data_IF_617492680666
#
_entry.id   IF_617492680666
#
_cell.length_a   1.000
_cell.length_b   1.000
_cell.length_c   1.000
_cell.angle_alpha   90.00
_cell.angle_beta   90.00
_cell.angle_gamma   90.00
#
_symmetry.space_group_name_H-M   'P 1'
#
loop_
_entity.id
_entity.type
_entity.pdbx_description
1 polymer ?
#
# COMPACT_ATOMS: atom_id res chain seq x y z
N UNK A 1 13.15 -22.30 -9.07
CA UNK A 1 12.07 -21.81 -8.91
C UNK A 1 11.00 -21.11 -10.19
N UNK A 2 10.08 -21.97 -10.50
CA UNK A 2 9.79 -21.27 -11.47
C UNK A 2 8.63 -20.25 -11.65
N UNK A 3 9.73 -18.80 -10.99
CA UNK A 3 9.37 -17.51 -11.44
C UNK A 3 10.14 -16.84 -12.86
N UNK A 4 9.13 -16.62 -13.52
CA UNK A 4 10.00 -15.67 -14.58
C UNK A 4 10.33 -14.55 -14.11
N UNK A 5 11.49 -14.37 -15.30
CA UNK A 5 12.26 -12.59 -15.00
C UNK A 5 11.18 -11.54 -14.56
N UNK A 6 10.23 -11.58 -15.20
CA UNK A 6 9.08 -10.47 -15.37
C UNK A 6 8.69 -10.80 -13.80
N UNK A 7 8.32 -11.75 -14.14
CA UNK A 7 7.42 -11.82 -12.33
C UNK A 7 8.61 -11.32 -11.00
N UNK A 8 9.82 -11.54 -11.03
CA UNK A 8 10.70 -10.70 -10.22
C UNK A 8 11.26 -9.49 -10.32
N UNK A 9 10.71 -9.09 -11.33
CA UNK A 9 10.97 -7.14 -11.36
C UNK A 9 9.77 -6.57 -10.90
N UNK A 10 8.62 -7.37 -10.92
CA UNK A 10 7.62 -6.46 -9.78
C UNK A 10 7.65 -5.84 -8.83
N UNK A 11 7.56 -4.75 -8.62
CA UNK A 11 7.91 -3.74 -7.35
C UNK A 11 6.54 -3.33 -6.57
N UNK A 12 6.02 -3.29 -5.53
CA UNK A 12 5.37 -2.83 -4.79
C UNK A 12 5.39 -1.31 -5.08
N UNK A 13 4.55 -0.70 -4.91
CA UNK A 13 3.90 0.82 -5.34
C UNK A 13 4.53 1.47 -4.22
N UNK A 14 5.77 2.65 -4.32
CA UNK A 14 6.60 3.43 -3.27
C UNK A 14 7.57 2.96 -2.47
N UNK A 15 7.75 1.00 -2.87
CA UNK A 15 8.81 0.62 -1.99
C UNK A 15 10.07 0.36 -3.33
N UNK A 16 11.52 -0.05 -2.43
CA UNK A 16 12.14 -0.34 -3.20
C UNK A 16 12.19 -1.99 -3.77
N UNK A 17 11.90 -2.39 -2.57
CA UNK A 17 11.52 -3.83 -2.66
C UNK A 17 10.66 -4.62 -4.03
N UNK A 18 11.21 -5.30 -4.35
CA UNK A 18 10.12 -6.71 -5.08
C UNK A 18 8.96 -7.31 -4.55
N UNK A 19 7.87 -7.55 -5.01
CA UNK A 19 6.71 -8.02 -4.75
C UNK A 19 7.68 -9.42 -4.05
N UNK A 20 8.24 -10.15 -5.25
CA UNK A 20 8.54 -11.18 -4.59
C UNK A 20 9.28 -11.70 -3.19
N UNK A 21 10.53 -10.24 -2.84
CA UNK A 21 11.15 -10.10 -2.22
C UNK A 21 10.30 -9.77 -0.44
N UNK A 22 9.62 -8.87 -0.98
CA UNK A 22 7.83 -8.82 0.38
C UNK A 22 7.35 -10.09 0.90
N UNK A 23 7.14 -10.80 -0.26
CA UNK A 23 6.13 -12.15 0.01
C UNK A 23 7.16 -13.22 0.90
N UNK A 24 8.59 -13.68 0.20
CA UNK A 24 9.63 -14.06 0.93
C UNK A 24 9.62 -13.22 2.45
N UNK A 25 9.86 -12.08 2.48
CA UNK A 25 9.55 -11.92 3.95
C UNK A 25 8.86 -11.82 5.19
N UNK A 26 7.69 -11.82 4.42
CA UNK A 26 6.83 -12.13 4.91
C UNK A 26 5.98 -14.16 5.66
N UNK A 27 6.67 -14.68 4.36
CA UNK A 27 6.53 -16.18 4.53
C UNK A 27 7.85 -16.72 5.50
N UNK A 28 8.51 -16.26 5.72
CA UNK A 28 9.79 -16.22 6.56
C UNK A 28 9.19 -15.86 7.94
N UNK A 29 8.61 -14.90 8.18
CA UNK A 29 7.94 -14.37 9.25
C UNK A 29 7.03 -14.83 9.69
N UNK A 30 6.08 -15.41 9.15
CA UNK A 30 4.69 -16.14 9.32
C UNK A 30 5.79 -17.85 10.12
N UNK A 31 6.62 -18.27 9.44
CA UNK A 31 6.84 -19.70 9.33
C UNK A 31 7.57 -19.73 11.05
N UNK A 32 8.94 -18.54 11.02
CA UNK A 32 9.15 -17.98 12.80
C UNK A 32 7.99 -18.04 13.50
N UNK A 33 7.24 -17.30 13.10
CA UNK A 33 5.71 -17.10 14.30
C UNK A 33 4.84 -18.20 14.65
N UNK A 34 5.05 -19.39 13.52
CA UNK A 34 4.58 -20.69 13.64
C UNK A 34 5.59 -21.71 14.62
N UNK A 35 6.44 -21.31 14.89
CA UNK A 35 7.74 -22.52 15.39
C UNK A 35 8.13 -23.40 14.79
N UNK A 36 7.94 -22.86 13.08
CA UNK A 36 8.64 -23.64 12.46
C UNK A 36 10.14 -23.75 11.46
N UNK A 37 10.31 -22.35 11.93
CA UNK A 37 11.71 -21.94 12.02
C UNK A 37 12.04 -21.21 13.12
N UNK A 38 13.45 -21.62 13.08
CA UNK A 38 14.21 -20.50 14.17
C UNK A 38 15.39 -19.81 13.80
N UNK A 39 15.68 -18.69 14.25
CA UNK A 39 16.60 -17.90 13.66
C UNK A 39 17.94 -18.35 14.92
N UNK A 40 18.97 -18.38 13.62
CA UNK A 40 20.15 -18.76 14.22
C UNK A 40 21.40 -17.38 14.76
N UNK A 41 21.15 -16.36 13.62
CA UNK A 41 21.38 -15.33 13.57
C UNK A 41 21.14 -14.38 12.61
N UNK A 42 21.41 -13.21 12.39
CA UNK A 42 20.89 -12.52 11.54
C UNK A 42 21.13 -12.82 10.05
N UNK A 43 19.88 -13.47 9.82
CA UNK A 43 19.72 -14.14 7.89
C UNK A 43 19.75 -15.34 7.97
N UNK A 44 20.22 -16.10 9.23
CA UNK A 44 20.02 -17.28 8.89
C UNK A 44 19.00 -18.42 9.35
N UNK A 45 18.10 -18.89 8.66
CA UNK A 45 17.69 -19.56 9.81
C UNK A 45 17.68 -21.21 9.79
N UNK A 46 17.57 -22.11 10.33
CA UNK A 46 17.35 -23.67 10.64
C UNK A 46 15.86 -24.22 11.08
N UNK A 47 15.67 -25.24 9.98
CA UNK A 47 13.97 -25.72 10.09
C UNK A 47 14.27 -26.29 11.57
N UNK A 48 12.71 -26.04 12.43
CA UNK A 48 12.89 -26.93 13.80
C UNK A 48 12.12 -28.53 13.24
N UNK A 49 12.11 -28.88 14.30
CA UNK A 49 11.69 -30.55 14.41
C UNK A 49 10.13 -30.56 13.97
N UNK A 50 9.32 -29.59 14.17
CA UNK A 50 7.88 -29.31 14.08
C UNK A 50 7.71 -28.98 12.59
N UNK A 51 8.33 -28.17 11.95
CA UNK A 51 9.17 -27.42 10.59
C UNK A 51 9.18 -28.92 9.93
N UNK A 52 9.74 -29.74 9.94
CA UNK A 52 10.02 -30.60 9.46
C UNK A 52 8.98 -32.11 9.42
N UNK A 53 8.42 -32.24 9.95
CA UNK A 53 7.05 -33.05 10.56
C UNK A 53 5.96 -32.23 9.43
N UNK A 54 5.94 -30.62 9.42
CA UNK A 54 4.74 -30.38 9.13
C UNK A 54 5.28 -30.56 7.38
N UNK A 55 6.13 -30.11 6.92
CA UNK A 55 6.53 -30.33 5.33
C UNK A 55 6.07 -31.98 5.14
N UNK A 56 6.34 -32.98 5.83
CA UNK A 56 6.07 -34.70 5.39
C UNK A 56 4.42 -34.34 5.53
N UNK A 57 3.86 -33.80 6.20
CA UNK A 57 2.27 -33.71 6.59
C UNK A 57 1.35 -32.90 5.66
N UNK A 58 2.24 -31.74 5.03
CA UNK A 58 1.85 -30.52 3.65
C UNK A 58 2.40 -30.85 2.18
N UNK A 59 3.00 -32.05 1.92
CA UNK A 59 3.24 -32.03 0.71
C UNK A 59 2.87 -31.36 -0.18
N UNK A 60 2.04 -30.56 -0.52
CA UNK A 60 1.61 -29.29 -1.22
C UNK A 60 1.79 -27.88 -1.23
N UNK A 61 2.44 -27.91 0.23
CA UNK A 61 2.60 -26.48 0.77
C UNK A 61 2.06 -26.15 1.96
N UNK A 62 2.64 -25.20 2.71
CA UNK A 62 2.09 -24.51 3.66
C UNK A 62 1.40 -23.31 3.59
N UNK A 63 0.31 -23.25 4.07
CA UNK A 63 -0.85 -21.86 3.35
C UNK A 63 -1.22 -21.37 4.87
N UNK A 64 -0.94 -20.43 5.07
CA UNK A 64 -1.96 -19.67 6.36
C UNK A 64 -2.94 -19.52 6.75
N UNK A 65 -4.17 -20.39 6.11
CA UNK A 65 -4.61 -21.60 6.74
C UNK A 65 -4.39 -22.40 7.68
N UNK A 66 -3.61 -23.15 6.79
CA UNK A 66 -2.91 -24.34 8.06
C UNK A 66 -2.21 -23.52 9.48
N UNK A 67 -1.23 -22.84 9.11
CA UNK A 67 -0.89 -21.69 10.11
C UNK A 67 -1.45 -21.51 10.69
N UNK A 68 -2.41 -20.85 10.63
CA UNK A 68 -3.87 -20.43 11.35
C UNK A 68 -4.20 -21.66 12.52
N UNK A 69 -3.92 -22.75 12.14
CA UNK A 69 -4.25 -23.84 13.21
C UNK A 69 -3.41 -24.48 14.24
N UNK A 70 -1.67 -24.14 13.95
CA UNK A 70 -0.80 -24.23 15.18
C UNK A 70 -1.06 -23.12 15.98
N UNK A 71 -0.72 -23.28 17.69
CA UNK A 71 -1.11 -22.52 18.62
C UNK A 71 -0.13 -21.49 18.64
N UNK A 72 1.52 -21.39 18.42
CA UNK A 72 2.04 -20.27 18.11
C UNK A 72 2.08 -19.14 17.54
N UNK A 73 1.15 -19.70 16.14
CA UNK A 73 0.72 -18.77 15.30
C UNK A 73 -0.69 -18.11 15.94
N UNK A 74 -1.59 -18.86 16.25
CA UNK A 74 -2.67 -18.40 16.81
C UNK A 74 -2.25 -17.08 17.74
N UNK A 75 -1.23 -17.53 19.33
CA UNK A 75 -1.47 -16.76 19.87
C UNK A 75 -0.03 -15.24 19.33
N UNK A 76 0.52 -15.70 18.82
CA UNK A 76 1.07 -14.26 17.68
C UNK A 76 0.04 -13.64 17.20
N UNK A 77 -0.93 -14.03 16.48
CA UNK A 77 -1.99 -13.19 16.19
C UNK A 77 -2.96 -12.68 17.40
N UNK A 78 -3.02 -13.32 18.39
CA UNK A 78 -3.93 -13.06 19.55
C UNK A 78 -3.22 -11.64 20.17
N UNK A 79 -2.26 -11.87 19.86
CA UNK A 79 -1.25 -10.72 20.90
C UNK A 79 -1.69 -9.18 20.22
N UNK A 80 -1.72 -9.42 18.88
CA UNK A 80 -2.34 -7.66 18.22
C UNK A 80 -3.80 -7.55 18.72
N UNK A 81 -4.40 -8.62 19.16
CA UNK A 81 -6.03 -8.07 19.54
C UNK A 81 -6.08 -7.50 21.01
N UNK A 82 -4.98 -7.81 21.62
CA UNK A 82 -5.12 -7.40 23.19
C UNK A 82 -4.96 -5.43 23.13
N UNK A 83 -4.49 -4.94 22.46
CA UNK A 83 -3.90 -3.69 21.97
C UNK A 83 -5.19 -2.55 21.35
N UNK A 84 -6.48 -3.64 20.91
CA UNK A 84 -7.63 -3.19 20.91
C UNK A 84 -8.82 -2.58 21.59
N UNK A 85 -8.21 -2.17 22.35
CA UNK A 85 -9.23 -1.23 23.59
C UNK A 85 -9.02 0.00 23.03
N UNK A 86 -9.85 0.00 21.81
CA UNK A 86 -10.88 1.56 21.05
C UNK A 86 -11.14 1.17 19.83
N UNK A 87 -12.46 1.54 19.65
CA UNK A 87 -13.61 1.85 18.58
C UNK A 87 -12.75 1.78 17.77
N UNK A 88 -12.90 0.25 16.68
CA UNK A 88 -13.84 0.57 15.84
C UNK A 88 -13.91 -0.98 15.06
N UNK A 89 -15.65 -0.88 14.15
CA UNK A 89 -16.20 -1.85 13.99
C UNK A 89 -15.25 -2.08 12.22
N UNK A 90 -13.80 -2.84 12.41
CA UNK A 90 -13.79 -3.42 11.41
C UNK A 90 -14.03 -4.38 10.71
N UNK A 91 -15.41 -4.00 9.88
CA UNK A 91 -15.77 -5.40 8.77
C UNK A 91 -14.82 -6.06 8.58
N UNK A 92 -14.13 -7.32 8.51
CA UNK A 92 -13.94 -8.28 7.39
C UNK A 92 -13.53 -7.60 6.76
N UNK A 93 -11.94 -7.28 6.50
CA UNK A 93 -11.24 -7.04 5.24
C UNK A 93 -11.22 -8.64 4.71
N UNK A 94 -11.92 -8.99 3.57
CA UNK A 94 -12.11 -10.53 3.15
C UNK A 94 -10.85 -10.99 3.17
N UNK A 95 -10.65 -12.08 4.04
CA UNK A 95 -9.48 -12.71 4.20
C UNK A 95 -8.88 -13.58 2.54
N UNK A 96 -8.56 -12.86 2.17
CA UNK A 96 -7.33 -12.88 0.78
C UNK A 96 -6.06 -13.13 1.15
N UNK A 97 -6.36 -14.87 1.91
CA UNK A 97 -5.27 -15.15 2.79
C UNK A 97 -3.75 -15.46 1.25
N UNK A 98 -3.81 -15.00 0.17
CA UNK A 98 -2.71 -14.63 -0.81
C UNK A 98 -2.25 -13.25 -0.83
N UNK A 99 -2.51 -12.39 0.05
CA UNK A 99 -1.88 -10.75 0.02
C UNK A 99 -1.07 -11.22 1.65
N UNK A 100 0.13 -10.62 1.22
CA UNK A 100 0.84 -9.82 2.50
C UNK A 100 0.19 -8.66 2.92
N UNK A 101 0.18 -8.60 4.25
CA UNK A 101 -0.32 -7.53 5.29
C UNK A 101 0.45 -5.79 4.18
N UNK A 102 1.74 -6.43 3.74
CA UNK A 102 1.86 -4.63 3.10
C UNK A 102 1.09 -4.40 1.46
N UNK A 103 0.82 -5.76 0.92
CA UNK A 103 0.07 -5.59 -0.45
C UNK A 103 -1.54 -5.23 0.10
N UNK A 104 -2.19 -5.80 1.34
CA UNK A 104 -2.94 -4.85 2.05
C UNK A 104 -3.17 -3.38 2.52
N UNK A 105 -2.13 -3.07 2.75
CA UNK A 105 -1.73 -1.70 3.25
C UNK A 105 -1.81 -0.65 2.12
N UNK A 106 -1.01 -1.09 1.23
CA UNK A 106 -0.91 -0.42 -0.13
C UNK A 106 -2.37 -0.23 -1.01
N UNK A 107 -2.85 -1.45 -0.97
CA UNK A 107 -4.15 -1.51 -1.74
C UNK A 107 -5.22 -0.79 -0.88
N UNK A 108 -5.55 -0.67 0.32
CA UNK A 108 -6.17 0.41 0.92
C UNK A 108 -6.02 2.06 0.51
N UNK A 109 -4.36 2.19 0.75
CA UNK A 109 -4.11 3.64 0.61
C UNK A 109 -4.50 4.05 -1.03
N UNK A 110 -4.31 2.97 -1.86
CA UNK A 110 -4.40 3.76 -3.22
C UNK A 110 -5.94 3.61 -3.27
N UNK A 111 -6.92 2.71 -2.78
CA UNK A 111 -8.54 3.24 -2.97
C UNK A 111 -8.47 4.66 -2.10
N UNK A 112 -8.23 5.02 -0.72
CA UNK A 112 -8.51 5.84 -0.23
C UNK A 112 -8.22 7.39 -1.24
N UNK A 113 -6.71 6.94 -1.74
CA UNK A 113 -5.99 8.05 -2.84
C UNK A 113 -7.33 8.20 -4.12
N UNK A 114 -7.62 7.39 -4.49
CA UNK A 114 -8.51 7.33 -5.96
C UNK A 114 -9.58 8.02 -5.34
N UNK A 115 -10.43 7.64 -3.94
CA UNK A 115 -12.08 8.14 -3.94
C UNK A 115 -11.56 9.90 -3.59
N UNK A 116 -10.16 10.33 -2.72
CA UNK A 116 -9.90 11.66 -2.54
C UNK A 116 -9.48 12.34 -3.91
N UNK A 117 -9.46 11.50 -4.73
CA UNK A 117 -8.82 12.44 -6.23
C UNK A 117 -10.17 12.92 -7.29
N UNK A 118 -11.17 11.69 -6.67
CA UNK A 118 -12.56 11.72 -7.45
C UNK A 118 -13.03 12.61 -6.70
N UNK A 119 -13.21 13.00 -5.58
CA UNK A 119 -13.96 13.87 -4.72
C UNK A 119 -13.74 15.59 -5.13
N UNK A 120 -12.31 15.71 -5.26
CA UNK A 120 -11.39 16.53 -5.44
C UNK A 120 -11.81 17.27 -6.79
N UNK A 121 -11.79 16.01 -7.77
CA UNK A 121 -12.40 16.53 -9.26
C UNK A 121 -13.94 16.94 -8.90
N UNK A 122 -14.59 16.32 -8.52
CA UNK A 122 -15.98 16.82 -8.00
C UNK A 122 -15.80 17.82 -7.49
N UNK A 123 -15.32 18.14 -6.68
CA UNK A 123 -15.67 19.69 -6.32
C UNK A 123 -15.08 21.13 -7.36
N UNK A 124 -14.26 20.66 -7.69
CA UNK A 124 -13.43 21.35 -8.82
C UNK A 124 -14.60 21.85 -9.85
N UNK A 125 -15.26 20.66 -10.68
CA UNK A 125 -16.07 20.99 -11.44
C UNK A 125 -17.42 21.30 -11.18
N UNK A 126 -17.60 21.70 -9.59
CA UNK A 126 -18.98 22.16 -9.32
C UNK A 126 -18.47 23.87 -8.72
N UNK A 127 -17.22 23.96 -8.64
CA UNK A 127 -16.70 25.32 -8.79
C UNK A 127 -16.99 26.49 -9.45
N UNK A 128 -17.21 27.85 -9.21
CA UNK A 128 -17.27 28.79 -10.13
C UNK A 128 -16.18 29.12 -10.98
N UNK A 129 -16.66 29.32 -12.30
CA UNK A 129 -15.53 29.31 -13.55
C UNK A 129 -14.71 30.68 -12.82
N UNK A 130 -14.19 31.45 -12.15
CA UNK A 130 -13.43 32.33 -11.59
C UNK A 130 -12.52 31.32 -10.37
N UNK A 131 -12.55 30.48 -9.88
CA UNK A 131 -12.24 29.85 -9.05
C UNK A 131 -11.36 28.54 -9.62
N UNK A 132 -12.19 28.17 -10.81
CA UNK A 132 -11.81 27.29 -12.00
C UNK A 132 -10.23 27.54 -12.57
N UNK A 133 -10.34 29.04 -13.21
CA UNK A 133 -9.40 30.16 -13.32
C UNK A 133 -8.14 30.33 -12.56
N UNK A 134 -8.32 30.29 -11.77
CA UNK A 134 -7.67 30.81 -10.52
C UNK A 134 -6.51 29.55 -10.12
N UNK A 135 -7.77 28.10 -9.84
CA UNK A 135 -6.87 27.07 -9.61
C UNK A 135 -6.01 26.27 -10.58
N UNK A 136 -5.97 26.64 -11.77
CA UNK A 136 -5.26 26.49 -12.93
C UNK A 136 -3.79 27.18 -12.57
N UNK A 137 -4.02 28.49 -12.87
CA UNK A 137 -2.88 29.52 -12.66
C UNK A 137 -2.07 29.21 -11.35
N UNK A 138 -2.48 28.57 -10.20
CA UNK A 138 -1.94 28.66 -9.09
C UNK A 138 -1.13 27.47 -8.90
N UNK A 139 -1.48 26.33 -9.78
CA UNK A 139 -1.59 25.19 -10.19
C UNK A 139 -0.17 25.09 -11.25
N UNK A 140 -0.59 25.76 -12.15
CA UNK A 140 1.10 25.85 -13.03
C UNK A 140 2.18 26.47 -12.56
N UNK A 141 1.99 27.64 -11.65
CA UNK A 141 2.66 28.33 -10.91
C UNK A 141 3.58 26.89 -9.59
N UNK A 142 2.95 26.30 -9.36
CA UNK A 142 3.54 25.64 -8.26
C UNK A 142 4.00 23.98 -8.62
N UNK A 143 4.00 24.07 -10.30
CA UNK A 143 4.34 22.79 -11.07
C UNK A 143 5.89 23.64 -11.73
N UNK A 144 6.54 24.92 -11.68
CA UNK A 144 7.49 26.02 -12.07
C UNK A 144 7.10 26.45 -13.30
N UNK A 145 6.15 26.91 -14.00
CA UNK A 145 5.40 27.50 -15.01
C UNK A 145 5.83 28.88 -14.51
N UNK A 146 6.46 29.98 -15.40
CA UNK A 146 6.52 31.41 -15.02
C UNK A 146 7.46 32.08 -13.99
N UNK A 147 8.49 30.47 -13.92
CA UNK A 147 9.68 30.39 -13.48
C UNK A 147 9.72 31.00 -11.46
N UNK A 148 10.74 31.39 -11.42
CA UNK A 148 10.64 31.69 -9.39
C UNK A 148 10.03 33.09 -8.85
N UNK A 149 9.31 33.64 -9.49
CA UNK A 149 8.79 34.81 -8.85
C UNK A 149 6.94 34.31 -8.75
N UNK A 150 6.68 34.10 -7.28
CA UNK A 150 5.15 33.84 -7.50
C UNK A 150 3.75 34.97 -7.63
N UNK A 151 4.74 35.92 -8.55
CA UNK A 151 4.00 37.24 -9.00
C UNK A 151 3.70 37.50 -10.04
N UNK A 152 4.29 36.18 -11.03
CA UNK A 152 3.98 36.34 -12.57
C UNK A 152 2.78 35.84 -12.64
N UNK A 153 2.06 35.16 -12.09
CA UNK A 153 0.74 34.90 -12.46
C UNK A 153 -0.66 35.49 -12.09
N UNK A 154 -1.07 35.99 -13.15
CA UNK A 154 -2.53 36.93 -12.44
C UNK A 154 -3.27 36.21 -13.78
N UNK A 155 -4.54 36.29 -13.00
CA UNK A 155 -6.20 36.07 -13.90
C UNK A 155 -6.25 36.75 -14.03
N UNK A 156 -7.01 37.00 -15.50
CA UNK A 156 -7.12 38.26 -16.25
C UNK A 156 -8.98 38.35 -16.28
N UNK A 157 -9.41 39.09 -16.39
CA UNK A 157 -10.55 39.99 -15.84
C UNK A 157 -11.90 39.59 -16.79
N UNK A 158 -12.67 39.41 -15.84
CA UNK A 158 -14.38 38.36 -16.28
C UNK A 158 -14.60 38.64 -17.71
N UNK A 159 -14.19 39.77 -18.30
CA UNK A 159 -14.66 39.93 -19.65
C UNK A 159 -13.89 40.80 -20.14
N UNK A 160 -13.78 40.76 -21.68
CA UNK A 160 -12.93 41.80 -22.68
C UNK A 160 -11.79 41.32 -22.66
N UNK A 161 -11.11 40.22 -22.20
CA UNK A 161 -9.77 39.57 -21.89
C UNK A 161 -9.66 38.88 -23.64
N UNK A 162 -10.80 39.01 -24.67
CA UNK A 162 -10.37 38.02 -25.41
C UNK A 162 -10.44 36.01 -25.70
N UNK A 163 -10.49 35.93 -24.51
CA UNK A 163 -11.26 34.20 -24.06
C UNK A 163 -9.42 33.82 -23.58
N UNK A 164 -8.68 34.97 -22.99
CA UNK A 164 -7.59 34.25 -21.93
C UNK A 164 -7.72 34.19 -20.78
N UNK A 165 -7.60 32.96 -20.25
CA UNK A 165 -8.31 32.60 -18.55
C UNK A 165 -7.21 33.31 -17.36
N UNK A 166 -5.81 33.32 -18.09
CA UNK A 166 -4.50 33.53 -17.16
C UNK A 166 -3.23 34.36 -18.03
N UNK A 167 -2.13 34.60 -17.32
CA UNK A 167 -1.46 34.95 -18.02
C UNK A 167 -0.27 34.13 -16.97
N UNK A 168 1.08 33.44 -17.18
CA UNK A 168 2.17 32.80 -16.38
C UNK A 168 3.35 33.37 -16.92
#
# INVERSE_FOLDING_TARGET
TGLTEEQTLVRLPKQSDSLVGNRIGWARTYLYKAGLINQVSRGFYNITSEGLKTIKDQPNGIDTKYLKTLAPFQNWLNSFSETKNSTDNGKDIAEDDSRTPQEVLDNAFNTIMADVAFELLDKVKKSSPAFFEKLVVDLLISMGYGGFDERNGQVTQYSGDGGIDGII
#
